data_IF_211275134107
#
_entry.id   IF_211275134107
#
_cell.length_a   1.000
_cell.length_b   1.000
_cell.length_c   1.000
_cell.angle_alpha   90.00
_cell.angle_beta   90.00
_cell.angle_gamma   90.00
#
_symmetry.space_group_name_H-M   'P 1'
#
loop_
_entity.id
_entity.type
_entity.pdbx_description
1 polymer ?
#
# COMPACT_ATOMS: atom_id res chain seq x y z
N UNK A 1 -1.72 4.92 38.26
CA UNK A 1 -0.35 4.88 37.05
C UNK A 1 -0.66 3.42 36.37
N UNK A 2 -1.61 3.27 35.31
CA UNK A 2 -2.01 2.28 34.72
C UNK A 2 -1.19 2.23 33.39
N UNK A 3 -0.47 0.98 33.34
CA UNK A 3 0.18 1.00 31.78
C UNK A 3 -0.10 0.33 31.28
N UNK A 4 -1.03 0.90 30.18
CA UNK A 4 -1.80 0.29 28.80
C UNK A 4 -0.63 -0.08 27.53
N UNK A 5 -0.69 -1.55 27.84
CA UNK A 5 0.02 -2.24 26.33
C UNK A 5 -0.69 -2.53 25.73
N UNK A 6 -0.40 -1.56 24.51
CA UNK A 6 -0.87 -1.60 23.12
C UNK A 6 0.03 -3.22 22.47
N UNK A 7 -0.78 -3.57 22.29
CA UNK A 7 -0.93 -5.07 21.47
C UNK A 7 -1.10 -4.70 19.83
N UNK A 8 -0.26 -4.53 19.18
CA UNK A 8 -0.16 -4.10 18.40
C UNK A 8 -0.50 -5.54 17.13
N UNK A 9 -1.69 -5.48 16.13
CA UNK A 9 -2.02 -7.02 15.81
C UNK A 9 -1.24 -6.54 13.69
N UNK A 10 -0.60 -6.85 13.30
CA UNK A 10 -0.46 -6.34 11.48
C UNK A 10 -1.05 -6.81 10.69
N UNK A 11 -1.03 -6.11 9.76
CA UNK A 11 -1.78 -6.30 8.86
C UNK A 11 -2.87 -6.64 8.22
N UNK A 12 -3.88 -6.49 7.74
CA UNK A 12 -4.74 -6.60 6.34
C UNK A 12 -5.24 -5.27 6.05
N UNK A 13 -4.26 -5.36 4.37
CA UNK A 13 -5.36 -3.99 3.75
C UNK A 13 -5.09 -3.02 4.26
N UNK A 14 -4.27 -2.00 4.27
CA UNK A 14 -4.36 -0.27 4.26
C UNK A 14 -5.41 0.46 5.73
N UNK A 15 -5.67 -0.78 6.28
CA UNK A 15 -6.48 0.01 7.46
C UNK A 15 -5.88 -0.63 8.79
N UNK A 16 -5.42 0.36 9.48
CA UNK A 16 -5.38 -0.05 11.11
C UNK A 16 -6.38 0.13 11.98
N UNK A 17 -6.48 -0.97 12.04
CA UNK A 17 -7.97 -1.16 13.32
C UNK A 17 -6.83 -1.02 14.11
N UNK A 18 -7.12 0.36 15.46
CA UNK A 18 -6.81 0.11 16.63
C UNK A 18 -8.11 -0.37 17.35
N UNK A 19 -7.52 -1.40 18.50
CA UNK A 19 -9.06 -2.33 18.77
C UNK A 19 -8.92 -1.47 20.24
N UNK A 20 -10.15 -0.16 20.88
CA UNK A 20 -9.93 0.03 21.99
C UNK A 20 -11.26 -0.80 23.16
N UNK A 21 -10.81 -1.30 24.49
CA UNK A 21 -11.15 -2.24 25.01
C UNK A 21 -11.94 -0.99 26.14
N UNK A 22 -12.76 -0.57 26.31
CA UNK A 22 -13.61 -0.30 27.32
C UNK A 22 -14.41 -1.16 28.24
N UNK A 23 -14.25 -1.74 29.36
CA UNK A 23 -14.19 -2.48 30.85
C UNK A 23 -15.83 -1.22 31.11
N UNK A 24 -16.74 -2.18 31.03
CA UNK A 24 -18.17 -1.49 31.58
C UNK A 24 -18.96 -2.08 32.40
N UNK A 25 -18.15 -1.55 33.49
CA UNK A 25 -19.23 -2.35 34.86
C UNK A 25 -18.34 -3.68 35.15
N UNK A 26 -18.36 -4.03 36.41
CA UNK A 26 -17.84 -5.09 36.90
C UNK A 26 -18.18 -6.57 37.06
N UNK A 27 -19.79 -6.54 36.55
CA UNK A 27 -20.82 -7.88 36.70
C UNK A 27 -21.40 -8.36 35.63
N UNK A 28 -20.62 -7.83 34.61
CA UNK A 28 -21.44 -8.63 33.27
C UNK A 28 -20.37 -8.04 31.84
N UNK A 29 -19.67 -9.11 31.60
CA UNK A 29 -18.46 -9.06 30.53
C UNK A 29 -18.97 -9.39 29.45
N UNK A 30 -19.69 -8.28 28.80
CA UNK A 30 -20.27 -7.68 27.32
C UNK A 30 -19.51 -7.37 26.81
N UNK A 31 -17.92 -7.76 26.08
CA UNK A 31 -17.47 -6.51 25.77
C UNK A 31 -18.17 -6.50 23.98
N UNK A 32 -18.46 -5.25 23.79
CA UNK A 32 -19.13 -4.71 22.34
C UNK A 32 -17.64 -3.70 21.75
N UNK A 33 -17.37 -4.60 20.48
CA UNK A 33 -16.28 -4.66 19.83
C UNK A 33 -16.70 -3.76 19.22
N UNK A 34 -17.01 -2.14 18.61
CA UNK A 34 -16.61 -1.18 18.05
C UNK A 34 -16.04 -0.84 16.87
N UNK A 35 -15.70 -1.51 15.95
CA UNK A 35 -14.93 -1.39 14.91
C UNK A 35 -14.77 -0.19 14.33
N UNK A 36 -14.43 1.57 14.22
CA UNK A 36 -14.56 2.23 13.95
C UNK A 36 -13.30 2.66 12.76
N UNK A 37 -14.29 2.06 11.46
CA UNK A 37 -13.55 1.95 10.29
C UNK A 37 -13.41 3.43 9.37
N UNK A 38 -12.36 4.09 9.98
CA UNK A 38 -12.61 5.70 9.44
C UNK A 38 -11.60 5.34 8.04
N UNK A 39 -12.41 5.93 6.82
CA UNK A 39 -11.42 5.49 5.61
C UNK A 39 -9.73 6.32 5.39
N UNK A 40 -9.33 5.94 5.24
CA UNK A 40 -7.72 6.07 5.26
C UNK A 40 -8.04 7.17 4.18
N UNK A 41 -7.63 8.81 4.78
CA UNK A 41 -7.65 9.57 3.60
C UNK A 41 -6.29 9.72 2.52
N UNK A 42 -6.23 10.08 1.47
CA UNK A 42 -5.29 10.74 0.77
C UNK A 42 -4.97 11.67 1.55
N UNK A 43 -3.13 11.75 1.70
CA UNK A 43 -2.71 13.40 1.62
C UNK A 43 -2.95 14.32 0.41
N UNK A 44 -2.83 15.48 1.20
CA UNK A 44 -2.88 16.91 0.56
C UNK A 44 -1.61 16.43 -1.14
N UNK A 45 -2.32 16.52 -1.80
CA UNK A 45 -1.09 16.69 -2.58
C UNK A 45 -0.28 17.52 -3.03
N UNK A 46 0.78 17.48 -3.01
CA UNK A 46 1.80 18.46 -3.22
C UNK A 46 2.09 19.15 -4.87
N UNK A 47 2.35 20.19 -5.23
CA UNK A 47 2.33 20.28 -6.33
C UNK A 47 3.85 19.77 -7.60
N UNK A 48 5.07 19.25 -6.81
CA UNK A 48 6.11 18.09 -7.30
C UNK A 48 5.29 17.28 -7.28
N UNK A 49 4.43 16.55 -7.24
CA UNK A 49 3.60 14.96 -7.52
C UNK A 49 3.04 15.13 -8.60
N UNK A 50 3.72 14.46 -9.87
CA UNK A 50 1.99 15.12 -11.34
C UNK A 50 0.94 14.63 -10.47
N UNK A 51 0.16 15.23 -11.49
CA UNK A 51 -1.22 15.25 -11.23
C UNK A 51 -1.75 13.56 -11.92
N UNK A 52 -1.07 12.88 -12.61
CA UNK A 52 -1.33 11.33 -13.13
C UNK A 52 -0.84 10.83 -12.05
N UNK A 53 -0.03 10.71 -11.34
CA UNK A 53 0.21 9.95 -9.85
C UNK A 53 -1.12 9.60 -8.96
N UNK A 54 -1.02 8.73 -8.66
CA UNK A 54 -2.07 8.03 -8.05
C UNK A 54 -1.69 7.36 -6.53
N UNK A 55 -2.27 8.07 -4.98
CA UNK A 55 -1.94 7.48 -3.84
C UNK A 55 -2.45 6.40 -3.98
N UNK A 56 -0.72 5.62 -2.95
CA UNK A 56 -1.02 4.05 -2.47
C UNK A 56 -0.75 3.72 -1.11
N UNK A 57 -1.14 4.04 -0.12
CA UNK A 57 -0.88 4.03 1.54
C UNK A 57 -2.24 4.00 2.10
N UNK A 58 -2.02 4.37 3.50
CA UNK A 58 -2.78 4.04 4.60
C UNK A 58 -2.79 4.68 5.71
N UNK A 59 -2.95 4.62 6.68
CA UNK A 59 -3.05 5.50 7.91
C UNK A 59 -1.82 5.58 8.70
N UNK A 60 -0.56 4.28 8.42
CA UNK A 60 0.82 4.63 8.57
C UNK A 60 1.65 5.28 7.70
N UNK A 61 0.90 6.01 6.59
CA UNK A 61 1.49 6.58 5.28
C UNK A 61 1.63 5.94 4.04
N UNK A 62 2.02 6.45 3.10
CA UNK A 62 2.06 5.75 1.81
C UNK A 62 2.80 6.11 0.99
N UNK A 63 2.82 6.38 -0.56
CA UNK A 63 3.89 6.73 -1.66
C UNK A 63 2.39 7.24 -2.72
N UNK A 64 2.99 8.34 -3.72
CA UNK A 64 2.59 8.11 -5.05
C UNK A 64 3.21 7.70 -6.04
N UNK A 65 2.33 7.10 -6.66
CA UNK A 65 3.00 6.04 -7.67
C UNK A 65 2.36 6.64 -9.26
N UNK A 66 3.15 6.94 -10.49
CA UNK A 66 3.36 7.38 -11.75
C UNK A 66 3.32 5.70 -12.24
N UNK A 67 2.67 5.22 -13.39
CA UNK A 67 2.83 4.17 -14.57
C UNK A 67 2.59 4.35 -15.81
N UNK A 68 3.52 4.20 -16.19
CA UNK A 68 3.89 4.18 -18.01
C UNK A 68 4.51 2.95 -18.53
N UNK A 69 4.43 3.29 -20.00
CA UNK A 69 4.80 2.43 -20.61
C UNK A 69 6.40 2.01 -20.82
N UNK A 70 6.90 0.80 -21.05
CA UNK A 70 8.02 0.35 -21.47
C UNK A 70 7.67 -0.36 -22.55
N UNK A 71 9.05 -0.60 -23.53
CA UNK A 71 9.26 -1.31 -24.79
C UNK A 71 8.95 -2.62 -25.05
N UNK A 72 9.02 -3.40 -23.74
CA UNK A 72 9.19 -4.52 -23.61
C UNK A 72 7.98 -5.08 -23.02
N UNK A 73 6.62 -6.47 -23.33
CA UNK A 73 5.66 -6.59 -22.35
C UNK A 73 6.15 -6.77 -21.09
N UNK A 74 5.45 -6.58 -19.89
CA UNK A 74 5.52 -7.14 -19.26
C UNK A 74 6.69 -6.31 -18.00
N UNK A 75 6.75 -5.02 -18.84
CA UNK A 75 8.23 -4.10 -18.08
C UNK A 75 7.24 -2.97 -17.89
N UNK A 76 7.31 -2.30 -16.79
CA UNK A 76 6.49 -0.83 -16.70
C UNK A 76 7.68 0.13 -16.07
N UNK A 77 7.30 1.12 -17.03
CA UNK A 77 8.55 2.75 -16.22
C UNK A 77 7.17 2.91 -14.81
N UNK A 78 7.99 2.86 -13.70
CA UNK A 78 7.39 3.51 -12.88
C UNK A 78 8.49 4.51 -11.74
N UNK A 79 7.54 5.07 -11.91
CA UNK A 79 8.05 6.21 -10.73
C UNK A 79 7.40 6.62 -9.24
N UNK A 80 8.18 6.00 -8.09
CA UNK A 80 7.33 6.10 -7.16
C UNK A 80 8.09 7.36 -5.98
N UNK A 81 6.75 8.80 -5.25
CA UNK A 81 7.30 9.80 -4.67
C UNK A 81 6.75 9.30 -3.50
N UNK A 82 8.07 10.33 -2.67
CA UNK A 82 7.63 10.30 -1.07
C UNK A 82 6.48 11.23 -1.12
N UNK A 83 5.36 10.90 0.02
CA UNK A 83 4.67 11.66 0.53
C UNK A 83 4.82 12.95 0.98
N UNK A 84 5.83 13.20 1.64
CA UNK A 84 5.94 14.08 2.37
C UNK A 84 6.40 15.15 1.63
N UNK A 85 7.51 14.91 0.96
CA UNK A 85 8.45 16.00 -0.04
C UNK A 85 8.20 16.24 -1.45
N UNK A 86 7.13 14.73 -1.43
CA UNK A 86 6.82 15.15 -3.55
C UNK A 86 8.01 14.34 -4.15
N UNK A 87 9.20 14.07 -3.27
CA UNK A 87 10.66 14.08 -4.54
C UNK A 87 10.54 12.51 -4.73
N UNK A 88 10.82 12.30 -5.84
CA UNK A 88 11.58 10.90 -6.39
C UNK A 88 12.18 9.99 -4.97
N UNK A 89 11.10 8.96 -4.71
CA UNK A 89 11.73 8.20 -3.56
C UNK A 89 12.22 6.80 -4.34
N UNK A 90 11.73 6.33 -5.40
CA UNK A 90 12.29 5.17 -6.71
C UNK A 90 11.91 5.00 -8.10
N UNK A 91 12.70 5.17 -9.63
CA UNK A 91 12.11 5.09 -10.96
C UNK A 91 13.07 4.27 -11.39
N UNK A 92 12.40 3.68 -12.16
CA UNK A 92 13.04 2.45 -13.06
C UNK A 92 12.08 1.75 -13.86
N UNK A 93 12.47 0.90 -14.43
CA UNK A 93 11.57 -0.15 -15.39
C UNK A 93 11.39 -1.49 -14.03
N UNK A 94 10.18 -1.73 -13.95
CA UNK A 94 9.74 -3.02 -13.38
C UNK A 94 9.21 -4.29 -13.98
N UNK A 95 9.26 -5.22 -13.43
CA UNK A 95 8.98 -6.29 -14.01
C UNK A 95 8.18 -7.42 -12.99
N UNK A 96 7.50 -8.38 -13.24
CA UNK A 96 7.12 -9.70 -12.07
C UNK A 96 7.94 -10.17 -11.96
N UNK A 97 8.16 -10.37 -10.38
CA UNK A 97 8.96 -11.16 -10.14
C UNK A 97 8.59 -12.81 -11.08
N UNK A 98 9.65 -14.02 -10.50
CA UNK A 98 9.43 -15.53 -11.21
C UNK A 98 8.92 -16.09 -10.85
N UNK A 99 7.71 -15.64 -9.59
CA UNK A 99 7.00 -15.99 -8.87
C UNK A 99 5.10 -15.63 -8.93
N UNK A 100 5.13 -14.62 -10.48
CA UNK A 100 3.67 -14.13 -10.65
C UNK A 100 3.63 -15.08 -12.09
N UNK A 101 1.85 -15.61 -12.12
CA UNK A 101 1.66 -16.43 -13.31
C UNK A 101 1.29 -15.42 -14.36
N UNK A 102 1.14 -14.13 -13.84
CA UNK A 102 0.35 -13.21 -14.55
C UNK A 102 1.59 -13.11 -15.93
N UNK A 103 0.59 -12.68 -16.74
CA UNK A 103 1.64 -12.52 -18.13
C UNK A 103 0.12 -11.64 -18.94
N UNK A 104 1.32 -10.59 -19.77
CA UNK A 104 0.19 -9.64 -20.51
C UNK A 104 -0.45 -8.64 -20.20
N UNK A 105 -0.09 -7.92 -19.03
CA UNK A 105 -1.17 -6.78 -18.60
C UNK A 105 -0.38 -5.75 -19.06
N UNK A 106 -1.75 -4.65 -19.32
CA UNK A 106 -1.29 -3.38 -19.52
C UNK A 106 -1.10 -2.30 -18.58
N UNK A 107 -0.96 -0.85 -18.53
CA UNK A 107 -1.05 -0.35 -17.35
C UNK A 107 -2.04 0.23 -16.80
N UNK A 108 -3.47 -0.25 -17.14
CA UNK A 108 -4.49 0.75 -16.71
C UNK A 108 -4.76 -0.82 -15.44
N UNK A 109 -4.83 -2.21 -16.16
CA UNK A 109 -4.47 -3.38 -15.36
C UNK A 109 -3.87 -3.85 -14.18
N UNK A 110 -1.94 -3.04 -14.42
CA UNK A 110 -1.55 -2.68 -12.95
C UNK A 110 -1.74 -1.79 -12.36
N UNK A 111 -1.83 -0.86 -12.88
CA UNK A 111 -2.51 0.52 -11.66
C UNK A 111 -3.55 -0.04 -10.89
N UNK A 112 -4.55 -0.88 -11.30
CA UNK A 112 -5.88 -1.65 -10.59
C UNK A 112 -5.11 -2.50 -9.40
N UNK A 113 -3.86 -3.02 -9.66
CA UNK A 113 -3.67 -4.37 -8.84
C UNK A 113 -2.28 -4.01 -7.88
N UNK A 114 -2.24 -2.23 -7.84
CA UNK A 114 -0.93 -2.23 -7.12
C UNK A 114 -1.58 -2.27 -5.96
N UNK A 115 -0.99 -2.30 -4.73
CA UNK A 115 -1.27 -2.63 -3.26
C UNK A 115 -0.40 -1.34 -2.69
N UNK A 116 0.94 -1.19 -3.12
CA UNK A 116 1.91 0.06 -2.47
C UNK A 116 2.90 -0.30 -3.02
N UNK A 117 3.76 0.33 -2.09
CA UNK A 117 6.00 0.20 -2.03
C UNK A 117 6.21 -0.36 -0.68
N UNK A 118 6.83 -1.38 -0.69
CA UNK A 118 7.63 -1.52 0.24
C UNK A 118 9.14 -0.90 1.06
N UNK A 119 9.70 -0.07 -0.24
CA UNK A 119 10.83 0.74 -0.07
C UNK A 119 12.12 0.02 -1.32
N UNK A 120 11.47 -1.44 -1.70
CA UNK A 120 11.81 -2.02 -2.75
C UNK A 120 11.29 -2.61 -3.91
N UNK A 121 10.37 -2.59 -3.39
CA UNK A 121 9.22 -3.53 -4.59
C UNK A 121 7.58 -2.92 -4.85
N UNK A 122 7.25 -3.54 -6.29
CA UNK A 122 5.66 -3.32 -6.30
C UNK A 122 5.02 -4.29 -5.83
N UNK A 123 3.97 -3.55 -4.69
CA UNK A 123 3.27 -4.79 -3.93
C UNK A 123 2.27 -4.50 -4.72
N UNK A 124 1.40 -6.19 -4.99
CA UNK A 124 0.45 -6.56 -5.88
C UNK A 124 -0.60 -7.18 -4.77
N UNK A 125 -2.40 -6.42 -5.26
CA UNK A 125 -3.28 -7.32 -4.83
C UNK A 125 -3.60 -8.00 -5.48
N UNK A 126 -2.57 -9.72 -4.63
CA UNK A 126 -3.65 -10.72 -5.36
C UNK A 126 -3.68 -11.67 -4.25
N UNK A 127 -4.93 -11.95 -4.13
CA UNK A 127 -5.46 -13.40 -2.87
C UNK A 127 -4.99 -14.85 -3.79
N UNK A 128 -4.35 -15.16 -4.99
CA UNK A 128 -3.99 -16.34 -4.92
C UNK A 128 -2.41 -16.41 -5.01
N UNK A 129 -1.94 -15.37 -5.22
CA UNK A 129 -0.12 -15.63 -5.31
C UNK A 129 0.58 -14.31 -4.45
N UNK A 130 0.67 -15.22 -2.74
CA UNK A 130 0.89 -14.17 -2.18
C UNK A 130 2.46 -13.66 -2.20
N UNK A 131 3.35 -14.37 -3.09
CA UNK A 131 4.46 -13.76 -3.47
C UNK A 131 4.86 -12.89 -4.51
N UNK A 132 3.47 -12.66 -5.29
CA UNK A 132 3.54 -12.05 -6.55
C UNK A 132 3.83 -10.42 -6.25
N UNK A 133 4.91 -9.82 -7.09
CA UNK A 133 5.54 -8.52 -6.96
C UNK A 133 5.84 -8.07 -8.28
N UNK A 134 6.28 -6.79 -8.14
CA UNK A 134 7.02 -5.96 -9.44
C UNK A 134 8.32 -5.53 -8.57
N UNK A 135 9.35 -5.91 -9.31
CA UNK A 135 10.65 -5.53 -8.91
C UNK A 135 11.76 -5.09 -9.63
N UNK A 136 12.67 -4.12 -9.42
CA UNK A 136 13.02 -3.56 -10.35
C UNK A 136 14.18 -4.45 -11.34
N UNK A 137 13.85 -3.71 -12.60
CA UNK A 137 14.40 -4.36 -13.56
C UNK A 137 16.16 -3.56 -13.75
N UNK A 138 17.10 -3.96 -12.96
CA UNK A 138 18.68 -4.04 -13.50
C UNK A 138 19.05 -5.26 -14.61
N UNK A 139 19.54 -4.21 -15.47
CA UNK A 139 20.25 -4.94 -17.04
C UNK A 139 21.78 -5.03 -16.56
#
# INVERSE_FOLDING_TARGET
MQLQRLLRVSNLSGKNCGITMKILNKELFLAIFIINCSPTLEPTRLDAIPADAIWYGGSDGGCWITVGNAKLMNQYKITVYDENSGEIWEKGVFKFNRKCSMSKMNKVDILSLISGFDGHRILLKHKREKDCYLEKYTQ
#
